data_IF_744287090939
#
_entry.id   IF_744287090939
#
_cell.length_a   1.000
_cell.length_b   1.000
_cell.length_c   1.000
_cell.angle_alpha   90.00
_cell.angle_beta   90.00
_cell.angle_gamma   90.00
#
_symmetry.space_group_name_H-M   'P 1'
#
loop_
_entity.id
_entity.type
_entity.pdbx_description
1 polymer ?
#
# COMPACT_ATOMS: atom_id res chain seq x y z
N UNK A 1 37.30 -3.98 -16.56
CA UNK A 1 37.01 -3.19 -17.89
C UNK A 1 35.26 -2.23 -17.12
N UNK A 2 34.62 -2.74 -16.77
CA UNK A 2 33.58 -2.90 -16.10
C UNK A 2 33.50 -1.99 -14.78
N UNK A 3 34.30 -2.01 -13.90
CA UNK A 3 34.26 -1.48 -12.71
C UNK A 3 35.03 -0.12 -12.60
N UNK A 4 36.56 0.05 -13.64
CA UNK A 4 36.85 1.74 -13.86
C UNK A 4 35.58 2.38 -14.68
N UNK A 5 34.93 1.92 -15.11
CA UNK A 5 34.07 2.56 -16.08
C UNK A 5 32.79 3.13 -14.74
N UNK A 6 32.33 2.47 -13.91
CA UNK A 6 31.76 2.64 -12.61
C UNK A 6 31.91 3.71 -11.76
N UNK A 7 33.69 3.43 -11.84
CA UNK A 7 34.00 4.43 -10.75
C UNK A 7 34.10 5.77 -11.26
N UNK A 8 34.00 6.07 -12.56
CA UNK A 8 34.40 7.20 -13.39
C UNK A 8 32.83 7.63 -13.38
N UNK A 9 31.79 6.95 -13.47
CA UNK A 9 30.42 7.12 -13.36
C UNK A 9 29.94 7.90 -11.92
N UNK A 10 29.92 6.78 -10.94
CA UNK A 10 29.91 7.22 -9.65
C UNK A 10 30.88 8.27 -9.10
N UNK A 11 32.18 8.82 -9.34
CA UNK A 11 32.76 9.54 -9.32
C UNK A 11 32.30 11.04 -9.24
N UNK A 12 31.40 11.14 -10.29
CA UNK A 12 30.76 12.65 -10.57
C UNK A 12 29.38 12.45 -9.56
N UNK A 13 28.72 11.79 -9.24
CA UNK A 13 27.67 12.25 -8.59
C UNK A 13 27.54 12.82 -7.54
N UNK A 14 26.64 13.69 -7.31
CA UNK A 14 26.52 14.19 -5.51
C UNK A 14 25.35 13.81 -5.00
N UNK A 15 25.35 12.86 -4.27
CA UNK A 15 24.63 11.79 -3.86
C UNK A 15 24.22 12.55 -2.59
N UNK A 16 24.33 13.67 -1.99
CA UNK A 16 23.41 14.06 -0.76
C UNK A 16 22.38 15.00 -1.69
N UNK A 17 22.82 15.91 -2.89
CA UNK A 17 21.70 16.37 -3.99
C UNK A 17 20.86 15.07 -4.49
N UNK A 18 21.17 14.11 -4.90
CA UNK A 18 20.74 12.91 -5.29
C UNK A 18 19.88 12.35 -4.76
N UNK A 19 20.14 11.89 -3.56
CA UNK A 19 18.86 11.54 -2.49
C UNK A 19 18.07 12.58 -2.54
N UNK A 20 18.09 13.73 -2.41
CA UNK A 20 16.96 14.81 -1.68
C UNK A 20 16.29 15.01 -2.84
N UNK A 21 16.67 15.18 -3.67
CA UNK A 21 15.66 15.03 -5.39
C UNK A 21 14.68 13.87 -5.43
N UNK A 22 15.40 12.82 -4.85
CA UNK A 22 14.72 11.61 -4.87
C UNK A 22 13.98 11.67 -4.23
N UNK A 23 14.06 11.48 -3.26
CA UNK A 23 13.07 11.62 -1.86
C UNK A 23 11.80 12.68 -2.19
N UNK A 24 12.39 13.99 -2.85
CA UNK A 24 11.66 14.78 -2.54
C UNK A 24 10.34 14.49 -4.33
N UNK A 25 10.90 13.94 -5.39
CA UNK A 25 10.09 13.35 -6.88
C UNK A 25 9.42 12.46 -6.31
N UNK A 26 9.80 11.40 -5.64
CA UNK A 26 9.08 9.89 -5.39
C UNK A 26 7.73 10.50 -3.95
N UNK A 27 8.06 11.35 -2.80
CA UNK A 27 7.25 11.77 -2.88
C UNK A 27 5.75 12.23 -3.25
N UNK A 28 5.92 13.03 -4.48
CA UNK A 28 5.31 13.82 -5.59
C UNK A 28 4.46 12.80 -6.13
N UNK A 29 5.21 11.74 -6.48
CA UNK A 29 4.80 10.38 -7.52
C UNK A 29 4.10 9.89 -6.52
N UNK A 30 3.76 9.86 -5.76
CA UNK A 30 2.71 8.96 -4.55
C UNK A 30 1.97 9.60 -4.51
N UNK A 31 2.01 10.60 -3.82
CA UNK A 31 1.18 11.72 -4.06
C UNK A 31 -0.11 11.52 -4.98
N UNK A 32 0.24 12.10 -5.86
CA UNK A 32 0.00 11.66 -7.29
C UNK A 32 -0.68 10.74 -7.58
N UNK A 33 -0.06 9.40 -7.30
CA UNK A 33 -0.98 7.73 -7.28
C UNK A 33 -2.31 8.23 -6.27
N UNK A 34 -1.95 8.62 -4.90
CA UNK A 34 -2.94 8.74 -3.80
C UNK A 34 -4.09 9.69 -4.18
N UNK A 35 -3.75 10.94 -4.93
CA UNK A 35 -4.72 11.56 -5.01
C UNK A 35 -5.40 11.38 -6.55
N UNK A 36 -4.60 10.67 -7.82
CA UNK A 36 -5.64 9.88 -9.25
C UNK A 36 -6.21 8.61 -8.58
N UNK A 37 -5.77 7.75 -7.46
CA UNK A 37 -6.85 6.69 -7.10
C UNK A 37 -7.97 7.32 -6.48
N UNK A 38 -7.84 8.23 -5.23
CA UNK A 38 -9.30 8.88 -4.66
C UNK A 38 -9.98 9.49 -5.99
N UNK A 39 -9.74 10.23 -7.00
CA UNK A 39 -10.23 10.76 -8.04
C UNK A 39 -10.66 9.74 -8.65
N UNK A 40 -10.44 8.50 -9.36
CA UNK A 40 -10.76 7.20 -10.44
C UNK A 40 -11.53 6.48 -9.04
N UNK A 41 -11.69 6.77 -8.42
CA UNK A 41 -12.39 5.45 -6.89
C UNK A 41 -13.81 6.35 -6.28
N UNK A 42 -13.27 7.91 -6.78
CA UNK A 42 -14.94 8.57 -5.72
C UNK A 42 -15.70 7.64 -5.49
N UNK A 43 -16.39 7.41 -6.51
CA UNK A 43 -17.87 6.85 -6.78
C UNK A 43 -18.06 5.77 -5.69
N UNK A 44 -17.15 4.82 -6.17
CA UNK A 44 -17.07 3.78 -4.97
C UNK A 44 -16.72 3.71 -3.68
N UNK A 45 -15.67 5.15 -3.21
CA UNK A 45 -15.34 5.36 -1.81
C UNK A 45 -16.79 5.98 -1.23
N UNK A 46 -18.01 6.50 -2.52
CA UNK A 46 -18.94 7.70 -2.04
C UNK A 46 -19.98 6.73 -1.70
N UNK A 47 -20.49 5.58 -2.54
CA UNK A 47 -21.17 4.32 -2.14
C UNK A 47 -20.78 4.04 -0.84
N UNK A 48 -19.40 3.10 -0.43
CA UNK A 48 -19.18 2.73 1.18
C UNK A 48 -19.59 3.85 1.86
N UNK A 49 -18.64 4.93 1.83
CA UNK A 49 -19.26 5.81 2.82
C UNK A 49 -20.61 5.87 3.39
N UNK A 50 -21.69 6.30 2.65
CA UNK A 50 -23.15 6.63 2.40
C UNK A 50 -23.67 5.10 3.20
N UNK A 51 -22.82 3.89 2.18
CA UNK A 51 -23.66 2.44 3.05
C UNK A 51 -23.54 2.61 4.39
N UNK A 52 -22.45 2.64 4.90
CA UNK A 52 -22.15 2.81 6.66
C UNK A 52 -22.87 3.88 7.26
N UNK A 53 -22.77 5.33 6.53
CA UNK A 53 -23.73 6.00 7.36
C UNK A 53 -25.52 5.45 7.61
N UNK A 54 -26.34 4.63 6.64
CA UNK A 54 -26.86 4.57 6.65
C UNK A 54 -27.38 2.70 7.35
N UNK A 55 -26.70 2.13 7.57
CA UNK A 55 -26.58 1.04 7.85
C UNK A 55 -26.56 1.62 9.54
N UNK A 56 -25.53 2.15 9.92
CA UNK A 56 -25.72 3.17 11.27
C UNK A 56 -26.68 3.97 11.74
N UNK A 57 -27.63 4.15 11.10
CA UNK A 57 -28.75 4.64 11.15
C UNK A 57 -29.77 3.79 11.17
N UNK A 58 -29.89 2.77 10.84
CA UNK A 58 -30.66 1.34 11.00
C UNK A 58 -30.34 0.84 12.32
N UNK A 59 -29.24 0.34 12.59
CA UNK A 59 -28.76 -0.25 14.23
C UNK A 59 -29.64 0.38 14.91
N UNK A 60 -29.33 1.96 15.35
CA UNK A 60 -29.51 2.86 16.36
C UNK A 60 -31.25 3.24 16.13
N UNK A 61 -31.43 3.65 15.01
CA UNK A 61 -33.15 3.94 15.00
C UNK A 61 -34.30 3.24 14.14
N UNK A 62 -33.70 2.11 13.72
CA UNK A 62 -34.69 1.54 12.60
C UNK A 62 -34.71 1.63 11.50
N UNK A 63 -35.97 1.69 10.61
CA UNK A 63 -36.13 2.07 9.24
C UNK A 63 -37.43 2.25 9.70
N UNK A 64 -37.55 3.70 9.20
CA UNK A 64 -38.93 4.58 9.33
C UNK A 64 -38.99 5.06 7.31
N UNK A 65 -40.40 5.34 6.89
CA UNK A 65 -40.40 6.24 5.77
C UNK A 65 -39.61 7.40 5.52
N UNK A 66 -39.29 8.55 6.90
CA UNK A 66 -38.61 9.22 6.55
C UNK A 66 -37.15 8.76 6.12
N UNK A 67 -36.38 7.62 5.91
CA UNK A 67 -35.26 7.60 5.19
C UNK A 67 -35.43 7.70 4.02
N UNK A 68 -36.30 7.81 3.50
CA UNK A 68 -36.30 7.88 1.90
C UNK A 68 -35.53 9.09 1.02
N UNK A 69 -35.71 10.17 1.94
CA UNK A 69 -34.71 11.26 1.54
C UNK A 69 -33.51 11.10 1.57
N UNK A 70 -32.78 9.91 2.17
CA UNK A 70 -30.98 9.53 2.49
C UNK A 70 -31.13 8.78 1.23
N UNK A 71 -32.14 7.52 1.15
CA UNK A 71 -32.10 6.52 0.10
C UNK A 71 -31.98 6.94 -0.98
N UNK A 72 -33.10 8.39 -1.36
CA UNK A 72 -32.53 8.57 -2.48
C UNK A 72 -31.14 9.54 -2.55
N UNK A 73 -30.30 10.14 -1.79
CA UNK A 73 -29.27 11.04 -2.11
C UNK A 73 -28.01 9.74 -2.27
N UNK A 74 -28.72 8.33 -1.66
CA UNK A 74 -27.62 7.35 -1.99
C UNK A 74 -27.70 7.11 -3.27
N UNK A 75 -28.95 6.55 -3.36
CA UNK A 75 -28.80 6.17 -5.14
C UNK A 75 -28.33 7.00 -6.41
N UNK A 76 -28.29 7.92 -6.12
CA UNK A 76 -27.66 9.41 -6.68
C UNK A 76 -26.01 9.43 -6.37
N UNK A 77 -25.64 8.79 -5.50
CA UNK A 77 -23.94 8.26 -4.67
C UNK A 77 -23.23 8.03 -5.70
N UNK A 78 -23.55 7.02 -6.49
CA UNK A 78 -23.08 5.84 -7.79
C UNK A 78 -23.94 5.45 -8.92
N UNK A 79 -23.70 5.95 -10.20
CA UNK A 79 -24.17 5.13 -11.10
C UNK A 79 -24.24 3.73 -11.65
N UNK A 80 -23.72 3.04 -10.05
CA UNK A 80 -23.59 1.96 -10.20
C UNK A 80 -25.26 1.20 -9.72
N UNK A 81 -25.44 2.43 -8.90
CA UNK A 81 -26.41 1.66 -8.19
C UNK A 81 -27.33 1.89 -9.39
N UNK A 82 -28.29 0.71 -9.01
CA UNK A 82 -29.51 0.04 -10.60
C UNK A 82 -30.67 0.77 -9.52
N UNK A 83 -30.95 0.31 -8.36
CA UNK A 83 -32.21 1.25 -7.36
C UNK A 83 -32.29 0.66 -5.75
N UNK A 84 -32.66 1.61 -5.47
CA UNK A 84 -32.77 1.47 -3.60
C UNK A 84 -34.20 1.30 -3.45
N UNK A 85 -34.65 -0.20 -3.02
CA UNK A 85 -35.72 -0.38 -2.37
C UNK A 85 -36.19 -0.38 -0.86
N UNK A 86 -37.08 0.48 -0.47
CA UNK A 86 -37.82 0.43 0.35
C UNK A 86 -38.62 -0.80 0.72
N UNK A 87 -38.96 -1.89 1.30
CA UNK A 87 -40.33 -2.75 1.08
C UNK A 87 -40.60 -2.62 2.69
N UNK A 88 -41.81 -3.11 2.68
CA UNK A 88 -42.68 -3.29 4.17
C UNK A 88 -42.42 -5.10 4.35
N UNK A 89 -43.14 -5.60 5.12
CA UNK A 89 -42.93 -6.89 5.67
C UNK A 89 -43.65 -7.96 4.85
N UNK A 90 -44.48 -7.52 4.44
CA UNK A 90 -44.65 -8.58 2.94
C UNK A 90 -43.78 -8.35 1.64
N UNK A 91 -42.95 -8.12 1.74
CA UNK A 91 -41.92 -7.35 0.15
C UNK A 91 -42.56 -6.55 -0.71
N UNK A 92 -43.75 -5.98 -0.03
CA UNK A 92 -44.10 -4.66 -1.19
C UNK A 92 -43.22 -3.03 -1.47
N UNK A 93 -42.86 -2.87 -2.41
CA UNK A 93 -41.69 -1.88 -2.97
C UNK A 93 -42.77 -1.12 -2.37
N UNK A 94 -42.35 0.02 -1.18
CA UNK A 94 -42.95 1.03 -0.51
C UNK A 94 -42.58 2.65 -0.93
N UNK A 95 -40.91 2.30 -1.62
CA UNK A 95 -40.41 3.40 -2.17
C UNK A 95 -39.40 3.14 -2.77
N UNK A 96 -39.06 3.48 -4.09
CA UNK A 96 -38.02 3.40 -5.11
C UNK A 96 -37.22 4.35 -5.37
N UNK A 97 -36.21 4.71 -5.03
CA UNK A 97 -35.56 5.87 -5.27
C UNK A 97 -35.23 6.04 -6.44
N UNK A 98 -34.71 5.11 -7.96
CA UNK A 98 -34.73 5.50 -9.09
C UNK A 98 -36.00 5.10 -10.09
N UNK A 99 -36.51 4.61 -9.46
CA UNK A 99 -37.89 4.07 -10.38
C UNK A 99 -37.59 3.20 -11.68
N UNK A 100 -36.60 2.07 -11.12
CA UNK A 100 -36.04 1.07 -12.27
C UNK A 100 -37.07 0.38 -13.06
N UNK A 101 -36.94 -0.43 -13.75
CA UNK A 101 -37.59 -1.63 -14.32
C UNK A 101 -38.04 -2.89 -13.50
N UNK A 102 -37.04 -2.40 -12.25
CA UNK A 102 -37.42 -3.54 -11.29
C UNK A 102 -38.41 -3.67 -10.21
N UNK A 103 -39.07 -2.15 -10.13
CA UNK A 103 -40.42 -1.84 -9.49
C UNK A 103 -41.37 -2.04 -9.56
N UNK A 104 -41.61 -2.42 -10.97
CA UNK A 104 -43.10 -2.32 -12.01
C UNK A 104 -43.86 -2.86 -11.46
N UNK A 105 -43.79 -3.98 -10.62
CA UNK A 105 -44.52 -4.95 -10.19
C UNK A 105 -45.15 -4.63 -8.44
N UNK A 106 -44.51 -4.00 -7.89
CA UNK A 106 -44.71 -3.34 -6.82
C UNK A 106 -44.30 -4.01 -5.85
N UNK A 107 -43.84 -5.30 -5.83
CA UNK A 107 -43.59 -6.17 -5.03
C UNK A 107 -42.33 -6.97 -5.60
N UNK A 108 -41.59 -7.18 -4.31
CA UNK A 108 -39.91 -7.99 -5.03
C UNK A 108 -39.44 -9.24 -3.79
N UNK A 109 -40.09 -10.47 -4.37
CA UNK A 109 -39.58 -11.52 -3.40
C UNK A 109 -38.74 -12.22 -4.09
N UNK A 110 -37.25 -12.50 -3.35
CA UNK A 110 -36.32 -12.98 -3.69
C UNK A 110 -36.27 -14.03 -2.53
N UNK A 111 -36.37 -15.13 -3.97
CA UNK A 111 -36.61 -16.44 -3.22
C UNK A 111 -34.75 -17.05 -3.26
N UNK A 112 -34.23 -17.73 -2.58
CA UNK A 112 -32.98 -18.80 -2.40
C UNK A 112 -33.00 -19.63 -4.09
N UNK A 113 -31.87 -19.88 -4.39
CA UNK A 113 -32.41 -20.87 -5.61
C UNK A 113 -31.76 -22.24 -5.05
N UNK A 114 -31.99 -23.44 -4.96
CA UNK A 114 -31.54 -24.46 -4.33
C UNK A 114 -30.41 -25.04 -4.04
N UNK A 115 -29.98 -24.86 -5.73
CA UNK A 115 -28.52 -25.38 -6.74
C UNK A 115 -26.85 -24.25 -6.57
N UNK A 116 -27.73 -23.21 -6.31
CA UNK A 116 -26.60 -21.97 -6.46
C UNK A 116 -26.51 -21.34 -5.39
N UNK A 117 -25.30 -21.32 -5.34
CA UNK A 117 -24.63 -20.92 -3.09
C UNK A 117 -25.04 -19.02 -3.72
N UNK A 118 -25.16 -18.49 -2.82
CA UNK A 118 -25.71 -16.91 -2.71
C UNK A 118 -26.12 -16.05 -3.48
N UNK A 119 -27.13 -16.50 -4.70
CA UNK A 119 -28.25 -16.24 -5.51
C UNK A 119 -29.56 -16.40 -4.89
N UNK A 120 -30.38 -15.63 -5.44
CA UNK A 120 -31.80 -15.41 -5.31
C UNK A 120 -32.44 -14.85 -6.43
N UNK A 121 -33.61 -15.52 -6.84
CA UNK A 121 -34.38 -14.66 -8.19
C UNK A 121 -36.07 -14.30 -7.24
N UNK A 122 -36.44 -13.50 -8.43
CA UNK A 122 -37.79 -13.19 -8.18
C UNK A 122 -38.74 -13.55 -9.26
N UNK A 123 -39.36 -14.58 -9.09
CA UNK A 123 -40.57 -15.25 -9.75
C UNK A 123 -40.95 -14.46 -10.88
N UNK A 124 -41.44 -13.07 -10.98
CA UNK A 124 -41.79 -12.59 -11.37
C UNK A 124 -40.74 -12.09 -13.01
N UNK A 125 -39.43 -12.32 -12.86
CA UNK A 125 -38.32 -11.68 -13.45
C UNK A 125 -37.12 -12.40 -13.67
N UNK A 126 -37.95 -14.05 -14.19
CA UNK A 126 -37.20 -14.53 -14.11
C UNK A 126 -35.22 -15.34 -15.01
N UNK A 127 -35.32 -14.02 -15.62
CA UNK A 127 -33.73 -13.65 -16.19
C UNK A 127 -33.03 -13.18 -15.74
N UNK A 128 -33.32 -12.47 -14.64
CA UNK A 128 -32.55 -11.28 -13.52
C UNK A 128 -32.40 -12.64 -12.33
N UNK A 129 -31.00 -12.46 -11.56
CA UNK A 129 -30.48 -13.27 -10.52
C UNK A 129 -29.72 -11.94 -9.85
N UNK A 130 -30.02 -11.97 -8.38
CA UNK A 130 -29.56 -11.19 -7.22
C UNK A 130 -28.39 -12.31 -6.24
N UNK A 131 -27.16 -11.81 -6.26
CA UNK A 131 -25.83 -11.72 -5.57
C UNK A 131 -25.65 -11.42 -4.22
N UNK A 132 -26.09 -11.86 -3.46
CA UNK A 132 -25.84 -11.58 -1.80
C UNK A 132 -24.62 -11.35 -1.21
N UNK A 133 -24.02 -9.76 -1.53
CA UNK A 133 -22.46 -9.67 -1.43
C UNK A 133 -22.63 -8.66 -0.35
N UNK A 134 -21.00 -8.92 0.47
CA UNK A 134 -20.65 -7.96 1.19
C UNK A 134 -20.63 -6.52 0.98
N UNK A 135 -20.68 -5.53 1.47
CA UNK A 135 -20.19 -3.98 0.77
C UNK A 135 -18.68 -3.70 0.64
N UNK A 136 -17.78 -4.87 1.09
CA UNK A 136 -16.01 -4.91 0.92
C UNK A 136 -15.90 -4.92 -0.52
N UNK A 137 -16.60 -5.79 -0.79
CA UNK A 137 -16.85 -6.66 -2.03
C UNK A 137 -16.81 -5.90 -3.64
N UNK A 138 -18.14 -4.42 -2.79
CA UNK A 138 -18.43 -3.76 -4.13
C UNK A 138 -17.19 -2.50 -4.29
N UNK A 139 -16.29 -2.64 -3.32
CA UNK A 139 -15.35 -1.13 -3.76
C UNK A 139 -13.82 -1.91 -4.49
N UNK A 140 -13.70 -3.47 -5.07
CA UNK A 140 -13.46 -3.65 -6.02
C UNK A 140 -13.78 -3.55 -7.80
N UNK A 141 -12.95 -3.25 -8.38
CA UNK A 141 -13.53 -3.33 -9.60
C UNK A 141 -14.07 -4.02 -10.18
N UNK A 142 -15.11 -4.38 -11.18
CA UNK A 142 -15.48 -5.59 -12.04
C UNK A 142 -14.63 -6.61 -12.54
N UNK A 143 -13.18 -5.93 -12.86
CA UNK A 143 -12.11 -6.78 -13.14
C UNK A 143 -11.72 -8.07 -12.40
N UNK A 144 -11.80 -7.16 -11.12
CA UNK A 144 -11.12 -7.48 -9.95
C UNK A 144 -11.45 -8.19 -9.13
N UNK A 145 -13.09 -8.56 -9.33
CA UNK A 145 -13.93 -9.09 -8.67
C UNK A 145 -14.00 -10.44 -9.61
N UNK A 146 -14.12 -10.31 -10.84
CA UNK A 146 -14.73 -10.77 -11.78
C UNK A 146 -13.72 -12.05 -11.95
N UNK A 147 -12.08 -11.52 -12.21
CA UNK A 147 -11.09 -12.19 -11.99
C UNK A 147 -10.48 -12.83 -11.23
N UNK A 148 -11.76 -12.41 -9.83
CA UNK A 148 -11.13 -13.70 -8.69
C UNK A 148 -11.79 -14.94 -9.08
N UNK A 149 -10.50 -15.31 -8.80
CA UNK A 149 -10.78 -17.22 -9.16
C UNK A 149 -12.33 -17.83 -7.75
N UNK A 150 -12.62 -17.51 -7.49
CA UNK A 150 -13.75 -17.92 -6.49
C UNK A 150 -15.14 -17.25 -7.60
N UNK A 151 -14.75 -15.50 -7.81
CA UNK A 151 -16.11 -15.10 -8.68
C UNK A 151 -16.25 -16.42 -9.93
N UNK A 152 -15.19 -16.28 -10.23
CA UNK A 152 -15.13 -17.06 -12.17
C UNK A 152 -15.58 -18.81 -11.82
N UNK A 153 -15.30 -19.24 -10.73
CA UNK A 153 -15.83 -20.34 -10.56
C UNK A 153 -16.46 -20.43 -10.00
N UNK A 154 -17.63 -20.32 -9.50
CA UNK A 154 -19.10 -19.75 -8.79
C UNK A 154 -19.96 -19.46 -10.07
N UNK A 155 -19.21 -18.78 -10.85
CA UNK A 155 -20.48 -18.02 -12.00
C UNK A 155 -20.31 -19.35 -13.57
N UNK A 156 -19.08 -19.30 -13.61
CA UNK A 156 -19.09 -20.72 -14.35
C UNK A 156 -19.67 -22.15 -14.25
N UNK A 157 -19.47 -22.28 -12.64
CA UNK A 157 -19.94 -23.25 -12.22
C UNK A 157 -21.59 -23.35 -12.46
N UNK A 158 -22.16 -22.48 -12.00
CA UNK A 158 -23.76 -22.37 -11.38
C UNK A 158 -24.16 -22.20 -12.92
N UNK A 159 -23.89 -21.26 -13.70
CA UNK A 159 -24.99 -20.67 -14.52
C UNK A 159 -23.88 -21.13 -16.48
N UNK A 160 -23.38 -21.37 -16.18
CA UNK A 160 -22.39 -21.76 -17.94
C UNK A 160 -23.41 -22.65 -18.48
N UNK A 161 -24.13 -23.91 -17.91
CA UNK A 161 -24.96 -24.84 -18.39
C UNK A 161 -26.10 -24.37 -18.93
N UNK A 162 -26.93 -23.59 -18.66
CA UNK A 162 -27.82 -23.07 -19.07
C UNK A 162 -28.02 -22.03 -20.05
N UNK A 163 -29.33 -23.12 -20.93
CA UNK A 163 -29.66 -21.70 -22.40
C UNK A 163 -30.05 -20.29 -21.73
N UNK A 164 -29.48 -19.51 -23.10
CA UNK A 164 -29.55 -18.06 -23.15
C UNK A 164 -28.93 -17.28 -22.18
N UNK A 165 -27.60 -17.44 -21.80
CA UNK A 165 -26.52 -17.26 -20.70
C UNK A 165 -26.33 -16.28 -20.91
N UNK A 166 -26.11 -15.49 -22.42
CA UNK A 166 -25.57 -14.41 -22.06
C UNK A 166 -26.87 -13.26 -22.36
N UNK A 167 -28.02 -13.61 -21.89
CA UNK A 167 -29.43 -12.70 -21.94
C UNK A 167 -29.53 -12.77 -20.59
N UNK A 168 -29.03 -13.07 -19.69
CA UNK A 168 -29.11 -13.47 -17.76
C UNK A 168 -28.71 -12.39 -17.54
N UNK A 169 -29.34 -11.48 -16.56
CA UNK A 169 -28.53 -10.32 -16.08
C UNK A 169 -28.28 -10.61 -13.98
N UNK A 170 -26.96 -10.29 -13.83
CA UNK A 170 -26.80 -10.84 -12.26
C UNK A 170 -26.31 -9.41 -11.54
N UNK A 171 -27.17 -8.83 -10.92
CA UNK A 171 -27.36 -7.56 -9.72
C UNK A 171 -26.39 -8.38 -8.76
N UNK A 172 -26.29 -7.01 -7.98
CA UNK A 172 -25.49 -7.38 -6.79
C UNK A 172 -26.85 -6.82 -4.92
N UNK A 173 -26.65 -7.27 -4.56
CA UNK A 173 -27.33 -7.31 -3.87
C UNK A 173 -27.10 -7.08 -2.52
N UNK A 174 -27.39 -5.85 -1.65
CA UNK A 174 -26.93 -5.57 -0.33
C UNK A 174 -28.58 -5.05 0.80
N UNK A 175 -28.59 -5.77 1.82
CA UNK A 175 -29.79 -5.43 2.10
C UNK A 175 -29.41 -4.92 4.26
N UNK A 176 -30.14 -3.99 4.17
CA UNK A 176 -30.66 -3.82 5.72
C UNK A 176 -32.25 -4.12 6.00
N UNK A 177 -32.03 -4.72 7.20
CA UNK A 177 -33.46 -5.61 8.14
C UNK A 177 -33.62 -4.56 9.01
N UNK A 178 -34.95 -4.04 9.55
CA UNK A 178 -35.18 -3.49 11.09
C UNK A 178 -36.22 -4.92 11.30
N UNK A 179 -35.61 -5.52 12.04
CA UNK A 179 -36.47 -6.75 13.23
C UNK A 179 -37.39 -6.25 13.87
N UNK A 180 -37.53 -5.17 14.36
CA UNK A 180 -39.03 -4.88 15.11
C UNK A 180 -40.30 -4.47 14.00
N UNK A 181 -40.00 -4.08 13.06
CA UNK A 181 -41.27 -3.88 11.77
C UNK A 181 -41.15 -4.74 10.97
N UNK A 182 -40.13 -5.61 10.43
CA UNK A 182 -39.88 -6.20 9.18
C UNK A 182 -40.08 -5.37 8.13
N UNK A 183 -39.75 -4.17 8.35
CA UNK A 183 -39.02 -3.53 6.81
C UNK A 183 -37.70 -3.80 6.81
N UNK A 184 -37.21 -3.52 5.39
CA UNK A 184 -36.46 -3.72 4.33
C UNK A 184 -35.64 -3.06 3.75
N UNK A 185 -34.39 -2.64 3.39
CA UNK A 185 -33.79 -1.92 2.47
C UNK A 185 -33.19 -2.96 1.65
N UNK A 186 -33.50 -2.80 0.25
CA UNK A 186 -32.58 -3.53 -0.68
C UNK A 186 -32.11 -2.11 -1.64
N UNK A 187 -30.55 -2.83 -2.20
CA UNK A 187 -29.62 -1.87 -2.52
C UNK A 187 -29.36 -2.77 -3.77
N UNK A 188 -29.19 -2.66 -5.15
CA UNK A 188 -29.21 -3.11 -5.84
C UNK A 188 -28.13 -2.45 -6.98
N UNK A 189 -26.90 -3.35 -7.54
CA UNK A 189 -25.98 -2.58 -7.86
C UNK A 189 -25.56 -3.47 -9.15
N UNK A 190 -25.50 -2.42 -10.18
CA UNK A 190 -25.16 -3.39 -11.53
C UNK A 190 -23.72 -3.18 -11.50
N UNK A 191 -22.81 -3.97 -11.98
CA UNK A 191 -21.53 -3.99 -11.53
C UNK A 191 -21.02 -3.32 -13.26
N UNK A 192 -20.38 -2.40 -12.65
CA UNK A 192 -19.65 -1.10 -14.21
C UNK A 192 -17.98 -1.51 -13.91
N UNK A 193 -17.70 -1.34 -14.97
CA UNK A 193 -15.90 -1.37 -14.60
C UNK A 193 -15.25 0.03 -14.29
N UNK A 194 -15.14 0.35 -13.50
CA UNK A 194 -14.06 1.88 -13.35
C UNK A 194 -13.40 1.94 -14.60
N UNK A 195 -13.84 3.39 -15.47
CA UNK A 195 -13.24 3.31 -16.61
C UNK A 195 -11.91 3.87 -16.33
N UNK A 196 -11.04 2.59 -17.32
CA UNK A 196 -9.51 3.22 -16.97
C UNK A 196 -8.84 2.74 -15.42
N UNK A 197 -8.97 2.28 -14.88
CA UNK A 197 -9.18 1.74 -12.81
C UNK A 197 -7.55 0.79 -13.17
N UNK A 198 -7.99 -0.48 -14.46
CA UNK A 198 -6.67 -0.92 -14.75
C UNK A 198 -5.18 -0.79 -15.44
N UNK A 199 -5.42 0.02 -16.34
CA UNK A 199 -4.65 1.03 -16.74
C UNK A 199 -4.03 1.71 -15.84
N UNK A 200 -4.48 2.56 -14.85
CA UNK A 200 -4.12 3.16 -13.99
C UNK A 200 -3.42 2.73 -12.45
N UNK A 201 -3.90 0.95 -12.37
CA UNK A 201 -2.78 0.33 -11.27
C UNK A 201 -2.14 0.05 -12.16
N UNK A 202 -2.09 -0.55 -13.54
CA UNK A 202 -0.58 -0.51 -14.11
C UNK A 202 0.54 0.09 -13.90
N UNK A 203 -0.09 1.79 -14.16
CA UNK A 203 1.08 2.82 -14.16
C UNK A 203 1.52 2.86 -13.07
N UNK A 204 0.36 2.72 -11.93
CA UNK A 204 1.04 3.35 -10.96
C UNK A 204 1.97 2.35 -10.00
N UNK A 205 1.44 0.95 -10.23
CA UNK A 205 2.80 -0.39 -9.69
C UNK A 205 3.93 -0.17 -10.80
N UNK A 206 3.85 0.48 -12.13
CA UNK A 206 5.43 0.11 -12.80
C UNK A 206 5.93 1.50 -12.21
N UNK A 207 5.52 2.39 -12.07
CA UNK A 207 5.66 3.99 -10.98
C UNK A 207 7.07 3.53 -9.99
N UNK A 208 5.99 2.84 -8.90
CA UNK A 208 6.49 2.73 -7.71
C UNK A 208 7.58 1.47 -7.49
N UNK A 209 7.30 0.27 -8.72
CA UNK A 209 8.45 -0.23 -9.07
C UNK A 209 9.75 0.52 -9.22
N UNK A 210 9.63 0.85 -9.87
CA UNK A 210 10.78 2.22 -10.69
C UNK A 210 11.53 3.00 -9.74
N UNK A 211 10.59 3.57 -9.01
CA UNK A 211 10.94 4.17 -7.57
C UNK A 211 12.05 3.58 -6.82
N UNK A 212 11.15 2.21 -6.31
CA UNK A 212 12.07 1.34 -5.66
C UNK A 212 13.13 0.82 -6.16
N UNK A 213 13.80 0.39 -6.92
CA UNK A 213 14.15 0.20 -8.38
C UNK A 213 15.52 1.12 -8.25
N UNK A 214 14.95 2.40 -8.32
CA UNK A 214 16.03 3.28 -8.32
C UNK A 214 16.50 3.56 -6.56
N UNK A 215 16.15 3.53 -5.79
CA UNK A 215 16.46 3.79 -4.37
C UNK A 215 17.26 2.20 -4.22
N UNK A 216 17.11 1.22 -4.86
CA UNK A 216 17.65 -0.37 -4.51
C UNK A 216 19.31 -0.21 -5.25
N UNK A 217 19.40 0.77 -6.23
CA UNK A 217 20.75 0.87 -7.14
C UNK A 217 21.30 2.02 -6.38
N UNK A 218 20.32 2.84 -5.87
CA UNK A 218 21.38 4.26 -5.56
C UNK A 218 21.88 3.89 -4.22
N UNK A 219 21.02 3.18 -3.36
CA UNK A 219 21.96 2.80 -1.98
C UNK A 219 22.97 2.00 -2.32
N UNK A 220 23.22 0.58 -3.11
CA UNK A 220 24.01 -0.11 -3.61
C UNK A 220 25.39 0.98 -3.89
N UNK A 221 25.11 2.18 -5.05
CA UNK A 221 26.36 2.87 -5.48
C UNK A 221 26.67 4.04 -4.67
N UNK A 222 25.43 4.16 -3.27
CA UNK A 222 26.25 5.07 -2.36
C UNK A 222 27.41 4.36 -1.94
N UNK A 223 26.91 3.17 -1.26
CA UNK A 223 27.96 2.20 -0.69
C UNK A 223 29.28 2.19 -1.57
N UNK A 224 29.01 1.53 -2.56
CA UNK A 224 30.38 1.51 -3.26
C UNK A 224 31.08 2.45 -3.55
N UNK A 225 30.96 3.72 -3.48
CA UNK A 225 31.31 5.31 -3.62
C UNK A 225 32.29 5.57 -2.01
N UNK A 226 31.34 5.03 -0.48
CA UNK A 226 31.41 5.33 0.29
C UNK A 226 32.50 4.40 0.95
N UNK A 227 32.82 2.76 0.37
CA UNK A 227 33.87 2.27 0.40
C UNK A 227 35.14 2.17 -0.16
N UNK A 228 34.97 3.11 -1.69
CA UNK A 228 35.95 3.64 -2.36
C UNK A 228 36.71 4.76 -1.83
N UNK A 229 36.20 5.25 -1.31
CA UNK A 229 36.39 6.44 0.19
C UNK A 229 37.56 5.96 0.60
N UNK A 230 36.87 4.91 1.63
CA UNK A 230 37.75 4.00 2.87
C UNK A 230 38.87 3.26 2.57
N UNK A 231 39.12 3.07 1.19
CA UNK A 231 40.27 1.71 0.63
C UNK A 231 39.79 0.73 0.80
N UNK A 232 38.29 0.60 0.84
CA UNK A 232 38.07 -0.85 0.87
C UNK A 232 37.45 -2.11 -0.28
N UNK A 233 37.61 -2.98 -0.94
CA UNK A 233 36.68 -3.37 -1.86
C UNK A 233 35.68 -3.01 -1.91
N UNK A 234 35.80 -1.99 -2.88
CA UNK A 234 33.99 -0.89 -3.30
C UNK A 234 33.34 -2.04 -4.29
N UNK A 235 33.86 -2.84 -4.75
CA UNK A 235 32.76 -3.82 -5.42
C UNK A 235 32.23 -4.82 -4.64
N UNK A 236 32.83 -5.32 -3.93
CA UNK A 236 32.09 -6.16 -3.01
C UNK A 236 30.92 -5.50 -2.00
N UNK A 237 31.46 -4.21 -1.44
CA UNK A 237 30.36 -3.50 -0.63
C UNK A 237 29.07 -3.60 -1.38
N UNK A 238 29.79 -2.42 -2.80
CA UNK A 238 28.42 -2.65 -3.49
C UNK A 238 27.57 -3.69 -3.93
N UNK A 239 27.84 -4.82 -4.52
CA UNK A 239 27.63 -6.16 -4.62
C UNK A 239 26.72 -7.44 -3.45
N UNK A 240 27.68 -7.03 -2.14
CA UNK A 240 26.77 -7.29 -1.04
C UNK A 240 25.47 -6.43 -0.83
N UNK A 241 25.17 -5.30 -1.04
CA UNK A 241 24.19 -4.09 -0.73
C UNK A 241 23.13 -4.69 -2.21
N UNK A 242 23.33 -4.86 -3.54
CA UNK A 242 22.20 -5.30 -4.60
C UNK A 242 21.85 -6.06 -4.32
N UNK A 243 22.61 -7.56 -3.47
CA UNK A 243 22.00 -8.61 -3.29
C UNK A 243 21.12 -8.65 -2.10
N UNK A 244 21.50 -7.83 -1.30
CA UNK A 244 20.96 -7.93 0.66
C UNK A 244 20.60 -6.90 0.67
N UNK A 245 20.16 -5.70 -0.17
CA UNK A 245 19.71 -4.35 0.32
C UNK A 245 20.19 -3.71 1.96
N UNK A 246 18.80 -3.64 2.73
CA UNK A 246 19.23 -3.16 4.04
C UNK A 246 19.89 -4.02 4.57
N UNK A 247 19.64 -5.34 4.37
CA UNK A 247 20.62 -6.39 5.49
C UNK A 247 22.28 -5.81 4.99
N UNK A 248 22.50 -6.20 3.91
CA UNK A 248 23.73 -5.39 3.56
C UNK A 248 24.06 -3.58 3.81
N UNK A 249 23.25 -3.34 3.82
CA UNK A 249 23.71 -1.51 4.75
C UNK A 249 23.72 -1.53 6.44
N UNK A 250 23.02 -1.97 6.66
CA UNK A 250 23.07 -2.34 8.19
C UNK A 250 24.60 -3.28 8.52
N UNK A 251 25.00 -4.12 8.27
CA UNK A 251 26.51 -4.99 7.94
C UNK A 251 27.41 -3.64 7.55
N UNK A 252 26.90 -3.15 6.52
CA UNK A 252 28.21 -1.78 6.30
C UNK A 252 28.03 -0.78 7.46
N UNK A 253 27.20 -0.40 7.85
CA UNK A 253 26.95 0.51 9.03
C UNK A 253 27.67 0.05 10.20
N UNK A 254 27.77 -1.14 10.32
CA UNK A 254 28.17 -1.66 11.77
C UNK A 254 29.51 -1.56 11.47
N UNK A 255 29.87 -2.16 10.77
CA UNK A 255 31.25 -2.12 10.16
C UNK A 255 31.84 -0.57 10.02
N UNK A 256 31.32 0.34 9.88
CA UNK A 256 31.75 1.47 9.59
C UNK A 256 31.45 2.09 11.63
N UNK A 257 30.63 1.57 11.85
CA UNK A 257 30.68 2.32 13.46
C UNK A 257 31.88 1.48 14.04
N UNK A 258 32.62 0.34 13.90
CA UNK A 258 33.58 -0.74 14.36
C UNK A 258 35.01 0.14 14.18
N UNK A 259 35.11 0.91 13.04
CA UNK A 259 36.59 1.04 12.38
C UNK A 259 36.55 2.70 11.83
N UNK A 260 37.58 3.38 12.34
CA UNK A 260 37.70 4.72 12.02
C UNK A 260 38.42 4.85 10.45
N UNK A 261 38.70 5.95 9.97
CA UNK A 261 39.34 6.23 8.45
C UNK A 261 40.23 7.14 8.95
N UNK A 262 41.64 6.38 8.81
CA UNK A 262 42.89 7.84 8.19
C UNK A 262 42.77 8.79 7.70
N UNK A 263 43.09 10.11 8.29
CA UNK A 263 42.55 11.21 7.52
C UNK A 263 43.89 11.64 6.66
N UNK A 264 44.79 10.86 6.91
CA UNK A 264 46.05 11.19 5.74
C UNK A 264 46.09 10.03 4.74
N UNK A 265 46.13 9.25 4.93
CA UNK A 265 45.55 7.95 3.97
C UNK A 265 44.55 7.23 3.40
N UNK A 266 43.37 7.29 4.32
CA UNK A 266 42.03 7.50 4.24
C UNK A 266 41.95 5.34 4.17
N UNK A 267 42.65 4.96 4.43
CA UNK A 267 42.75 3.75 4.97
C UNK A 267 41.81 3.25 6.17
N UNK A 268 40.35 2.61 6.10
CA UNK A 268 39.47 2.08 7.56
C UNK A 268 40.26 0.97 7.71
N UNK A 269 40.13 1.22 9.27
CA UNK A 269 41.04 0.31 10.71
C UNK A 269 40.18 -0.24 11.90
N UNK A 270 40.59 -0.33 12.17
CA UNK A 270 39.90 -0.56 13.97
C UNK A 270 40.26 0.92 14.91
N UNK A 271 39.10 1.17 14.65
CA UNK A 271 39.28 2.39 15.93
C UNK A 271 39.94 2.41 16.59
N UNK A 272 40.25 1.45 17.68
CA UNK A 272 41.34 0.87 18.87
C UNK A 272 42.76 1.44 18.24
N UNK A 273 43.28 1.24 17.07
CA UNK A 273 44.50 1.72 17.15
C UNK A 273 45.03 3.41 17.00
N UNK A 274 45.75 3.33 18.28
CA UNK A 274 46.99 4.41 18.07
C UNK A 274 47.38 5.49 16.96
N UNK A 275 47.88 4.50 15.82
CA UNK A 275 48.53 4.87 14.96
C UNK A 275 47.94 3.92 13.41
N UNK A 276 48.30 4.66 12.08
CA UNK A 276 47.77 3.70 11.70
C UNK A 276 48.76 3.10 11.13
N UNK A 277 47.77 1.87 10.63
CA UNK A 277 48.44 0.58 9.57
C UNK A 277 48.91 0.51 8.65
N UNK A 278 48.56 1.75 7.75
CA UNK A 278 49.30 1.67 6.51
C UNK A 278 50.54 2.99 6.24
N UNK A 279 49.95 4.28 7.08
CA UNK A 279 50.63 5.32 6.65
C UNK A 279 51.45 6.37 8.09
N UNK A 280 51.77 5.42 9.24
CA UNK A 280 52.02 5.50 10.86
C UNK A 280 51.62 6.75 11.47
N UNK A 281 50.70 7.56 11.18
CA UNK A 281 50.25 9.06 11.46
C UNK A 281 49.57 8.27 12.50
N UNK A 282 49.40 9.00 13.96
CA UNK A 282 49.03 8.84 14.86
C UNK A 282 47.29 9.41 14.64
N UNK A 283 46.24 8.57 15.23
CA UNK A 283 44.98 8.95 14.94
C UNK A 283 43.87 8.62 15.79
N UNK A 284 44.88 7.96 17.09
CA UNK A 284 43.86 8.06 18.12
C UNK A 284 44.65 8.85 19.37
N UNK A 285 44.33 9.63 20.57
CA UNK A 285 44.96 10.32 21.64
C UNK A 285 45.40 8.64 22.10
N UNK A 286 46.48 8.86 22.93
CA UNK A 286 47.53 7.89 23.65
C UNK A 286 47.71 8.47 25.14
N UNK A 287 48.05 7.37 25.77
CA UNK A 287 48.26 7.57 27.23
C UNK A 287 50.30 7.93 27.66
N UNK A 288 50.52 9.22 27.94
CA UNK A 288 51.49 9.58 27.86
C UNK A 288 52.41 8.94 28.35
N UNK A 289 51.83 8.20 29.61
CA UNK A 289 53.29 7.34 30.06
C UNK A 289 53.74 5.60 29.68
N UNK A 290 52.08 5.33 29.17
CA UNK A 290 52.50 4.16 28.61
C UNK A 290 52.15 3.58 27.69
N UNK A 291 51.64 4.96 26.88
CA UNK A 291 51.19 4.62 24.94
C UNK A 291 50.21 4.12 24.44
N UNK A 292 49.17 2.99 25.62
CA UNK A 292 47.63 3.20 25.27
C UNK A 292 47.04 3.79 24.91
N UNK A 293 46.14 3.10 23.99
CA UNK A 293 45.41 4.21 23.38
C UNK A 293 44.35 4.65 24.73
N UNK A 294 43.65 6.15 24.48
CA UNK A 294 42.74 6.69 25.17
C UNK A 294 41.42 6.65 24.48
N UNK A 295 40.27 7.30 25.21
CA UNK A 295 38.87 8.10 23.99
C UNK A 295 39.06 8.76 25.12
N UNK A 296 38.05 9.77 24.53
CA UNK A 296 37.65 10.81 25.04
C UNK A 296 36.43 10.95 26.26
N UNK A 297 36.42 10.03 26.79
CA UNK A 297 35.46 9.29 27.66
C UNK A 297 36.30 8.90 28.82
N UNK A 298 37.83 8.46 28.82
CA UNK A 298 37.97 7.58 29.48
C UNK A 298 39.05 8.75 30.56
N UNK A 299 38.57 8.28 31.78
CA UNK A 299 39.20 9.57 33.03
C UNK A 299 40.77 8.94 33.44
N UNK A 300 40.64 7.53 33.11
CA UNK A 300 41.71 7.17 33.48
C UNK A 300 42.17 6.03 32.49
N UNK A 301 43.77 5.61 32.49
CA UNK A 301 44.46 4.68 31.32
C UNK A 301 44.07 3.42 31.40
N UNK A 302 43.07 2.98 30.78
CA UNK A 302 42.81 1.24 31.05
C UNK A 302 43.96 0.41 31.20
N UNK A 303 45.15 0.59 30.71
CA UNK A 303 46.62 -0.14 31.13
C UNK A 303 47.32 -0.04 32.18
N UNK A 304 47.80 1.14 32.18
CA UNK A 304 48.30 1.69 33.45
C UNK A 304 47.67 2.03 34.61
N UNK A 305 46.45 2.86 34.60
CA UNK A 305 45.50 3.19 35.32
C UNK A 305 45.97 4.58 35.86
N UNK A 306 46.72 5.40 35.09
CA UNK A 306 46.92 6.92 34.95
C UNK A 306 46.39 8.14 34.42
N UNK A 307 46.41 9.32 35.14
CA UNK A 307 44.98 10.29 35.15
C UNK A 307 44.89 11.07 33.69
N UNK A 308 44.57 10.77 32.76
CA UNK A 308 44.26 11.31 31.86
C UNK A 308 44.04 12.98 31.78
N UNK A 309 44.87 13.54 31.95
CA UNK A 309 45.14 15.02 31.82
C UNK A 309 44.48 15.18 30.65
N UNK A 310 43.13 16.05 30.72
CA UNK A 310 42.06 16.69 29.53
C UNK A 310 42.67 17.78 29.60
N UNK A 311 43.63 18.12 27.82
CA UNK A 311 43.45 19.52 27.92
C UNK A 311 42.19 20.21 27.38
N UNK A 312 41.42 21.06 28.54
CA UNK A 312 39.86 21.55 28.19
C UNK A 312 40.54 22.30 26.49
N UNK A 313 39.98 22.41 25.16
CA UNK A 313 39.82 22.67 24.52
C UNK A 313 38.89 23.44 24.90
N UNK A 314 39.49 25.22 24.60
CA UNK A 314 38.83 26.45 24.86
C UNK A 314 37.63 26.49 23.60
N UNK A 315 36.25 27.27 23.91
CA UNK A 315 35.36 27.40 22.67
C UNK A 315 35.59 28.13 21.81
#
# INVERSE_FOLDING_TARGET
MIFKKLDKLVGGINFKKVTKWYIIVSLLVIIAVLAGGAYEFKDKIAFTVNYYKIENQVDHQGLDPSIEGRLGTFANSSDDIKDVFLLDKDNKIIYSAQNSDLSKEGKLTLTKINDKKDFFQDVSIPDTYFKVTGVENLLFTEDFYRDSKDFRRDYNGDFFYESNFNSKKIYFLNYFTDSANGMKVYIINDIKPVPNAERFLEISAGLLMLIFGVYWLLLALWVYKDAGRRRLNAPLWGLLLLITNLVGFIVYAIYKQNNQTCYKCGVSQNKNNTFCSCCGTKINESCEKCGAIVTKQDIYCVRCGDKIEKQEADN
#
